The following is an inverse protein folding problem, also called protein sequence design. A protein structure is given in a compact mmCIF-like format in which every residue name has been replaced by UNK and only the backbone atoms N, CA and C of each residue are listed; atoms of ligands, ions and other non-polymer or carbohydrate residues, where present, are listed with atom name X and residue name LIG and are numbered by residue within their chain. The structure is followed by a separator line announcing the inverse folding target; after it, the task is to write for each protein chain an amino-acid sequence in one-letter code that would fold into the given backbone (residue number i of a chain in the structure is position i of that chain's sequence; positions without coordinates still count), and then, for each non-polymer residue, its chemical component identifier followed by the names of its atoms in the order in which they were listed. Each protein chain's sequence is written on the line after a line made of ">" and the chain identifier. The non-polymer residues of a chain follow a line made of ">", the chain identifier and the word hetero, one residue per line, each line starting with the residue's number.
data_IF_406766608648
#
_entry.id   IF_406766608648
#
_cell.length_a   1.000
_cell.length_b   1.000
_cell.length_c   1.000
_cell.angle_alpha   90.00
_cell.angle_beta   90.00
_cell.angle_gamma   90.00
#
_symmetry.space_group_name_H-M   'P 1'
#
loop_
_entity.id
_entity.type
_entity.pdbx_description
1 polymer ?
#
# COMPACT_ATOMS: atom_id res chain seq x y z
N UNK A 1 2.10 -18.44 1.30
CA UNK A 1 2.93 -19.46 1.47
C UNK A 1 4.21 -18.34 1.11
N UNK A 2 5.42 -18.95 1.17
CA UNK A 2 6.72 -18.02 1.18
C UNK A 2 7.30 -18.94 -0.43
N UNK A 3 7.76 -18.35 -1.87
CA UNK A 3 8.45 -19.06 -2.32
C UNK A 3 9.82 -18.30 -3.37
N UNK A 4 10.57 -18.60 -3.53
CA UNK A 4 12.06 -18.47 -3.59
C UNK A 4 12.20 -18.82 -5.06
N UNK A 5 11.95 -17.87 -5.97
CA UNK A 5 12.42 -17.94 -7.39
C UNK A 5 14.22 -17.64 -7.65
N UNK A 6 14.50 -17.69 -7.09
CA UNK A 6 15.68 -17.01 -7.23
C UNK A 6 17.10 -18.27 -7.49
N UNK A 7 16.31 -19.58 -6.28
CA UNK A 7 17.01 -20.76 -5.54
C UNK A 7 18.22 -20.10 -4.80
N UNK A 8 18.47 -19.11 -4.24
CA UNK A 8 19.66 -18.71 -3.26
C UNK A 8 19.29 -18.31 -2.43
N UNK A 9 17.83 -17.95 -1.87
CA UNK A 9 17.48 -17.39 -0.63
C UNK A 9 17.01 -18.34 0.30
N UNK A 10 16.61 -19.13 0.47
CA UNK A 10 16.24 -20.21 1.04
C UNK A 10 16.25 -20.11 2.78
N UNK A 11 17.09 -18.97 3.16
CA UNK A 11 17.04 -18.59 4.58
C UNK A 11 15.57 -17.66 4.72
N UNK A 12 16.17 -16.64 3.85
CA UNK A 12 14.65 -15.74 3.67
C UNK A 12 13.84 -16.35 3.59
N UNK A 13 13.46 -17.02 2.74
CA UNK A 13 12.06 -17.88 2.54
C UNK A 13 11.55 -18.74 3.72
N UNK A 14 12.58 -19.27 4.62
CA UNK A 14 11.86 -19.77 5.71
C UNK A 14 11.53 -18.76 6.86
N UNK A 15 12.51 -17.55 6.60
CA UNK A 15 12.29 -16.69 7.66
C UNK A 15 10.70 -16.02 7.42
N UNK A 16 10.69 -15.53 6.13
CA UNK A 16 9.27 -14.61 5.97
C UNK A 16 8.26 -15.71 5.73
N UNK A 17 8.48 -17.66 5.46
CA UNK A 17 7.56 -18.15 5.98
C UNK A 17 7.27 -18.58 7.92
N UNK A 18 7.97 -18.46 8.66
CA UNK A 18 7.62 -18.91 9.58
C UNK A 18 6.74 -17.02 10.00
N UNK A 19 7.39 -15.84 9.73
CA UNK A 19 6.90 -14.45 10.04
C UNK A 19 5.13 -14.48 9.55
N UNK A 20 5.01 -14.91 8.45
CA UNK A 20 3.28 -15.37 8.04
C UNK A 20 2.83 -16.03 8.67
N UNK A 21 3.28 -17.57 9.27
CA UNK A 21 2.46 -18.23 9.99
C UNK A 21 2.03 -17.24 11.67
N UNK A 22 3.08 -16.74 11.95
CA UNK A 22 2.74 -15.90 13.49
C UNK A 22 1.87 -14.56 12.91
N UNK A 23 2.01 -13.74 11.98
CA UNK A 23 1.47 -12.55 11.85
C UNK A 23 0.34 -12.59 11.15
N UNK A 24 -0.27 -13.52 10.44
CA UNK A 24 -1.45 -13.70 9.40
C UNK A 24 -2.92 -14.04 10.25
N UNK A 25 -2.59 -14.42 11.26
CA UNK A 25 -4.21 -14.85 12.30
C UNK A 25 -4.65 -13.19 12.64
N UNK A 26 -3.55 -12.21 12.94
CA UNK A 26 -3.23 -11.20 13.77
C UNK A 26 -4.23 -10.36 12.74
N UNK A 27 -4.21 -10.22 11.28
CA UNK A 27 -4.61 -9.09 10.09
C UNK A 27 -6.19 -8.74 10.35
N UNK A 28 -6.57 -10.21 10.41
CA UNK A 28 -8.32 -9.91 10.37
C UNK A 28 -9.03 -9.69 11.72
N UNK A 29 -8.05 -9.96 13.62
CA UNK A 29 -8.76 -9.67 14.46
C UNK A 29 -8.27 -7.46 14.34
N UNK A 30 -7.38 -7.40 14.00
CA UNK A 30 -7.11 -5.72 14.03
C UNK A 30 -8.26 -5.05 13.14
N UNK A 31 -7.64 -5.51 11.80
CA UNK A 31 -8.36 -4.55 10.18
C UNK A 31 -9.68 -4.81 10.18
N UNK A 32 -10.52 -5.99 10.87
CA UNK A 32 -11.68 -6.21 10.35
C UNK A 32 -12.03 -6.81 8.81
N UNK A 33 -10.63 -7.21 7.98
CA UNK A 33 -10.83 -7.46 7.10
C UNK A 33 -10.40 -8.73 6.66
N UNK A 34 -10.58 -9.34 5.84
CA UNK A 34 -10.24 -11.07 5.17
C UNK A 34 -9.21 -11.35 4.75
N UNK A 35 -8.37 -12.01 4.64
CA UNK A 35 -6.82 -12.19 3.75
C UNK A 35 -7.82 -12.99 2.80
N UNK A 36 -7.28 -13.03 1.48
CA UNK A 36 -7.42 -13.85 0.22
C UNK A 36 -7.59 -15.31 0.34
N UNK A 37 -7.75 -16.33 0.09
CA UNK A 37 -7.93 -17.74 -0.23
C UNK A 37 -6.44 -17.78 -0.19
N UNK A 38 -5.81 -17.28 -1.53
CA UNK A 38 -4.26 -17.80 -1.58
C UNK A 38 -3.59 -16.49 -1.04
N UNK A 39 -2.83 -16.69 -0.48
CA UNK A 39 -1.30 -14.95 -0.26
C UNK A 39 -0.08 -16.15 -0.78
N UNK A 40 0.55 -15.22 -1.69
CA UNK A 40 1.67 -15.67 -1.95
C UNK A 40 2.76 -14.36 -1.76
N UNK A 41 4.00 -14.55 -0.85
CA UNK A 41 5.46 -14.16 -0.87
C UNK A 41 6.15 -14.31 -1.74
N UNK A 42 6.67 -13.96 -2.84
CA UNK A 42 7.93 -14.28 -3.97
C UNK A 42 8.87 -13.65 -3.40
N UNK A 43 9.91 -14.35 -3.42
CA UNK A 43 11.23 -13.79 -3.57
C UNK A 43 12.02 -13.86 -4.87
N UNK A 44 11.85 -12.74 -5.42
CA UNK A 44 12.11 -12.66 -7.02
C UNK A 44 13.36 -11.79 -7.05
N UNK A 45 14.11 -12.32 -8.35
CA UNK A 45 15.02 -11.03 -9.07
C UNK A 45 14.63 -10.05 -9.36
N UNK A 46 15.36 -8.51 -9.33
CA UNK A 46 15.20 -6.97 -9.98
C UNK A 46 14.43 -7.26 -11.07
N UNK A 47 14.58 -8.02 -12.40
CA UNK A 47 14.34 -8.10 -13.63
C UNK A 47 12.82 -8.84 -13.04
N UNK A 48 12.01 -10.10 -12.68
CA UNK A 48 11.22 -10.12 -12.31
C UNK A 48 10.50 -9.20 -11.73
N UNK A 49 10.50 -8.93 -10.99
CA UNK A 49 9.70 -7.43 -10.37
C UNK A 49 10.15 -6.18 -10.96
N UNK A 50 10.94 -5.84 -12.07
CA UNK A 50 10.63 -5.07 -13.33
C UNK A 50 9.98 -5.10 -14.52
N UNK A 51 9.79 -6.82 -14.70
CA UNK A 51 9.03 -6.72 -15.60
C UNK A 51 7.37 -7.19 -15.11
N UNK A 52 6.98 -7.49 -14.28
CA UNK A 52 5.82 -7.38 -13.07
C UNK A 52 5.24 -6.12 -12.95
N UNK A 53 5.55 -5.31 -12.01
CA UNK A 53 5.44 -3.90 -12.23
C UNK A 53 5.23 -3.28 -13.36
N UNK A 54 6.04 -3.43 -14.55
CA UNK A 54 5.12 -2.59 -15.49
C UNK A 54 4.09 -3.64 -16.24
N UNK A 55 3.50 -4.60 -15.98
CA UNK A 55 2.85 -5.49 -16.29
C UNK A 55 2.02 -4.48 -15.73
N UNK A 56 1.30 -4.36 -14.42
CA UNK A 56 0.56 -4.17 -13.46
C UNK A 56 0.18 -2.86 -13.96
N UNK A 57 1.36 -1.87 -14.27
CA UNK A 57 1.20 -0.54 -14.34
C UNK A 57 0.43 -0.64 -15.43
N UNK A 58 0.98 -1.29 -16.78
CA UNK A 58 0.17 -1.19 -17.99
C UNK A 58 -1.54 -1.25 -17.93
N UNK A 59 -1.84 -2.58 -16.99
CA UNK A 59 -3.09 -3.13 -16.41
C UNK A 59 -3.68 -1.97 -16.13
N UNK A 60 -2.96 -1.28 -14.95
CA UNK A 60 -4.09 -0.32 -14.43
C UNK A 60 -4.11 0.79 -15.62
N UNK A 61 -3.03 1.44 -16.07
CA UNK A 61 -3.21 2.58 -17.47
C UNK A 61 -4.39 1.88 -18.05
N UNK A 62 -4.56 0.68 -18.36
CA UNK A 62 -5.54 0.11 -19.39
C UNK A 62 -7.36 0.63 -18.62
N UNK A 63 -7.08 -0.35 -17.65
CA UNK A 63 -8.59 -0.35 -16.64
C UNK A 63 -8.91 1.05 -17.13
N UNK A 64 -7.82 2.22 -16.23
CA UNK A 64 -8.20 3.76 -15.87
C UNK A 64 -8.54 4.37 -17.59
N UNK A 65 -8.06 4.20 -18.75
CA UNK A 65 -8.32 4.49 -19.97
C UNK A 65 -9.79 4.21 -20.60
N UNK A 66 -10.48 2.72 -20.23
CA UNK A 66 -11.55 2.57 -20.40
C UNK A 66 -12.50 2.94 -19.57
N UNK A 67 -12.54 3.45 -18.67
CA UNK A 67 -13.58 4.19 -17.78
C UNK A 67 -13.34 5.19 -18.24
N UNK A 68 -12.78 5.84 -18.33
CA UNK A 68 -12.65 7.44 -19.39
C UNK A 68 -13.81 7.55 -20.59
N UNK A 69 -13.88 9.07 -21.04
CA UNK A 69 -14.92 9.30 -21.55
C UNK A 69 -13.63 9.09 -22.98
N UNK A 70 -14.39 8.64 -24.40
CA UNK A 70 -13.67 8.29 -25.61
C UNK A 70 -12.77 9.58 -26.17
N UNK A 71 -12.90 10.43 -25.90
CA UNK A 71 -12.30 11.74 -26.09
C UNK A 71 -11.15 12.24 -25.78
N UNK A 72 -10.82 11.47 -24.37
CA UNK A 72 -10.05 11.01 -23.31
C UNK A 72 -8.71 10.83 -22.95
N UNK A 73 -9.20 9.32 -24.18
CA UNK A 73 -8.61 8.22 -24.13
C UNK A 73 -7.08 7.97 -24.78
N UNK A 74 -7.23 8.98 -26.17
CA UNK A 74 -5.78 9.61 -26.84
C UNK A 74 -4.52 10.15 -25.22
N UNK A 75 -5.36 11.10 -25.11
CA UNK A 75 -4.12 11.59 -23.77
C UNK A 75 -4.05 10.82 -23.21
N UNK A 76 -4.66 10.06 -21.92
CA UNK A 76 -4.83 8.99 -21.35
C UNK A 76 -3.13 7.96 -21.91
N UNK A 77 -3.60 7.55 -23.17
CA UNK A 77 -2.84 7.15 -23.32
C UNK A 77 -0.93 7.28 -23.64
N UNK A 78 -1.26 8.33 -24.24
CA UNK A 78 0.08 8.87 -23.99
C UNK A 78 0.87 9.31 -22.71
N UNK A 79 0.03 9.96 -22.11
CA UNK A 79 0.57 10.39 -20.69
C UNK A 79 1.27 8.66 -20.02
N UNK A 80 0.47 7.75 -20.18
CA UNK A 80 0.66 6.43 -20.12
C UNK A 80 2.35 5.55 -21.12
N UNK A 81 2.06 5.43 -21.75
CA UNK A 81 3.20 6.12 -22.44
C UNK A 81 4.66 6.11 -21.83
N UNK A 82 4.60 7.76 -21.08
CA UNK A 82 5.22 8.34 -20.68
C UNK A 82 5.71 8.03 -19.82
N UNK A 83 5.15 7.68 -18.99
CA UNK A 83 5.00 7.14 -17.48
C UNK A 83 5.31 5.61 -17.54
N UNK A 84 5.16 4.65 -18.59
CA UNK A 84 5.69 3.50 -18.74
C UNK A 84 7.41 3.13 -18.76
N UNK A 85 7.36 4.63 -20.29
CA UNK A 85 9.04 4.62 -20.17
C UNK A 85 9.72 5.50 -19.27
N UNK A 86 9.25 5.95 -18.33
CA UNK A 86 9.82 6.72 -17.17
C UNK A 86 10.16 5.73 -15.99
N UNK A 87 8.96 4.74 -15.68
CA UNK A 87 9.08 3.36 -15.14
C UNK A 87 10.29 2.57 -15.35
N UNK A 88 10.45 2.26 -16.37
CA UNK A 88 11.63 1.18 -17.55
C UNK A 88 12.57 2.13 -17.05
N UNK A 89 12.80 3.33 -16.83
CA UNK A 89 14.56 3.52 -16.77
C UNK A 89 14.84 3.93 -15.37
N UNK A 90 13.54 3.94 -14.74
CA UNK A 90 13.98 4.10 -13.37
C UNK A 90 14.07 2.66 -12.13
N UNK A 91 12.98 1.57 -13.01
CA UNK A 91 12.72 0.32 -11.97
C UNK A 91 14.26 -0.54 -11.90
N UNK A 92 15.17 -0.31 -12.58
CA UNK A 92 16.10 -1.06 -11.72
C UNK A 92 17.07 -0.25 -10.52
N UNK A 93 17.03 1.07 -10.05
CA UNK A 93 17.31 1.77 -9.52
C UNK A 93 16.02 1.50 -8.48
N UNK A 94 14.66 1.55 -8.51
CA UNK A 94 13.69 1.30 -8.11
C UNK A 94 13.80 -0.20 -7.18
N UNK A 95 13.29 -0.93 -7.82
CA UNK A 95 13.66 -2.53 -7.44
C UNK A 95 14.82 -3.07 -6.82
N UNK A 96 15.59 -2.25 -7.12
CA UNK A 96 16.61 -3.02 -6.74
C UNK A 96 17.54 -2.68 -5.25
N UNK A 97 17.16 -1.26 -5.18
CA UNK A 97 17.60 -0.84 -4.08
C UNK A 97 16.82 0.94 -2.76
N UNK A 98 15.32 0.90 -3.62
CA UNK A 98 14.42 1.24 -2.69
C UNK A 98 13.35 0.47 -2.13
N UNK A 99 12.60 -0.09 -3.24
CA UNK A 99 11.27 -0.69 -2.92
C UNK A 99 11.47 -2.32 -2.18
N UNK A 100 10.72 -1.88 -0.89
CA UNK A 100 11.27 -3.10 0.13
C UNK A 100 10.43 -4.19 -0.41
N UNK A 101 9.15 -4.15 -0.91
CA UNK A 101 7.80 -4.71 -1.07
C UNK A 101 6.75 -4.09 -2.26
N UNK A 102 6.11 -5.20 -3.20
CA UNK A 102 5.03 -4.69 -3.70
C UNK A 102 4.02 -5.62 -3.40
N UNK A 103 3.08 -5.82 -3.51
CA UNK A 103 1.79 -6.11 -3.23
C UNK A 103 0.86 -5.81 -4.69
N UNK A 104 0.34 -7.02 -5.27
CA UNK A 104 -0.43 -6.69 -6.51
C UNK A 104 -1.15 -7.94 -6.57
N UNK A 105 -2.62 -7.82 -6.72
CA UNK A 105 -3.68 -9.03 -7.23
C UNK A 105 -2.88 -10.35 -8.07
N UNK A 106 -3.41 -11.42 -7.58
CA UNK A 106 -2.43 -12.66 -8.19
C UNK A 106 -3.35 -13.29 -9.20
N UNK A 107 -2.73 -14.44 -9.98
CA UNK A 107 -3.72 -14.53 -11.53
C UNK A 107 -5.18 -15.08 -11.07
N UNK A 108 -5.62 -15.42 -10.27
CA UNK A 108 -6.69 -15.67 -9.45
C UNK A 108 -7.47 -14.55 -8.86
N UNK A 109 -8.82 -14.64 -8.83
CA UNK A 109 -9.98 -13.81 -8.31
C UNK A 109 -9.56 -14.10 -6.74
N UNK A 110 -9.42 -15.00 -6.23
CA UNK A 110 -9.12 -14.63 -4.51
C UNK A 110 -7.71 -15.03 -4.20
N UNK A 111 -7.02 -14.95 -5.13
CA UNK A 111 -5.20 -14.70 -4.89
C UNK A 111 -4.65 -13.01 -5.01
N UNK A 112 -3.95 -13.25 -4.16
CA UNK A 112 -3.01 -11.81 -4.10
C UNK A 112 -1.04 -11.98 -3.91
N UNK A 113 -0.78 -11.42 -4.62
CA UNK A 113 1.03 -11.55 -4.24
C UNK A 113 1.60 -10.75 -3.47
N UNK A 114 2.85 -10.79 -3.03
CA UNK A 114 3.99 -10.07 -3.14
C UNK A 114 4.88 -10.19 -3.44
N UNK A 115 5.85 -9.44 -3.85
CA UNK A 115 7.39 -9.57 -4.64
C UNK A 115 8.34 -9.07 -3.79
N UNK A 116 9.52 -9.82 -2.84
CA UNK A 116 10.07 -9.18 -2.20
C UNK A 116 11.44 -9.51 -3.01
N UNK A 117 12.15 -8.50 -3.12
CA UNK A 117 13.69 -8.22 -3.85
C UNK A 117 14.74 -8.09 -2.94
N UNK A 118 15.25 -9.46 -2.58
CA UNK A 118 16.67 -9.85 -2.09
C UNK A 118 17.40 -8.31 -1.62
N UNK A 119 17.91 -7.84 -2.52
CA UNK A 119 19.10 -6.73 -2.87
C UNK A 119 18.04 -5.37 -2.13
N UNK A 120 17.24 -5.07 -2.72
CA UNK A 120 16.43 -4.41 -1.93
C UNK A 120 16.17 -4.00 -0.29
N UNK A 121 15.89 -5.09 0.16
CA UNK A 121 15.55 -5.89 1.47
C UNK A 121 17.04 -5.30 2.07
N UNK A 122 18.07 -5.75 1.70
CA UNK A 122 19.70 -4.97 1.91
C UNK A 122 19.80 -3.89 1.84
N UNK A 123 19.75 -3.18 0.95
CA UNK A 123 19.94 -1.73 0.52
C UNK A 123 19.01 -1.03 1.28
N UNK A 124 17.59 -1.50 1.99
CA UNK A 124 16.84 -0.59 3.08
C UNK A 124 17.32 -0.55 4.55
N UNK A 125 18.27 -1.94 4.46
CA UNK A 125 18.35 -2.21 6.04
C UNK A 125 17.57 -2.97 6.72
N UNK A 126 16.36 -3.46 5.82
CA UNK A 126 15.26 -4.31 6.57
C UNK A 126 15.75 -6.05 7.16
N UNK A 127 16.80 -6.42 6.27
CA UNK A 127 17.23 -7.73 6.81
C UNK A 127 18.68 -7.42 8.19
N UNK A 128 18.61 -6.44 8.08
CA UNK A 128 19.60 -5.95 10.27
C UNK A 128 18.75 -6.08 11.02
N UNK A 129 17.83 -6.46 10.94
CA UNK A 129 16.62 -6.77 12.41
C UNK A 129 15.24 -7.55 12.01
N UNK A 130 15.21 -8.60 12.76
CA UNK A 130 13.91 -9.43 12.25
C UNK A 130 12.71 -8.68 12.54
N UNK A 131 12.68 -7.65 13.39
CA UNK A 131 11.32 -7.08 13.50
C UNK A 131 11.49 -6.08 12.37
N UNK A 132 12.07 -5.13 11.64
CA UNK A 132 11.91 -4.57 10.16
C UNK A 132 10.96 -5.45 9.51
N UNK A 133 11.97 -6.57 9.09
CA UNK A 133 11.38 -7.45 8.33
C UNK A 133 10.39 -7.83 8.95
N UNK A 134 9.77 -7.99 9.82
CA UNK A 134 8.17 -9.14 10.36
C UNK A 134 7.48 -7.13 10.14
N UNK A 135 7.65 -6.18 10.18
CA UNK A 135 6.67 -4.99 10.18
C UNK A 135 6.21 -5.08 8.46
N UNK A 136 7.33 -5.15 7.68
CA UNK A 136 7.42 -5.10 6.01
C UNK A 136 5.85 -6.08 6.15
N UNK A 137 5.85 -7.39 6.78
CA UNK A 137 5.30 -8.45 5.92
C UNK A 137 3.76 -7.95 6.41
N UNK A 138 3.84 -7.58 7.92
CA UNK A 138 2.88 -7.30 8.41
C UNK A 138 1.93 -6.29 7.01
N UNK A 139 2.68 -5.18 7.57
CA UNK A 139 2.35 -3.88 6.13
C UNK A 139 2.09 -5.02 4.62
N UNK A 140 2.56 -5.66 3.97
CA UNK A 140 1.99 -6.27 2.89
C UNK A 140 0.80 -7.25 2.98
N UNK A 141 0.52 -7.80 4.00
CA UNK A 141 -0.60 -8.54 5.07
C UNK A 141 -1.90 -7.58 4.78
N UNK A 142 -1.64 -6.69 5.11
CA UNK A 142 -2.79 -5.73 5.15
C UNK A 142 -2.98 -5.45 3.80
N UNK A 143 -2.17 -5.44 2.67
CA UNK A 143 -2.59 -4.59 1.12
C UNK A 143 -3.15 -5.91 0.88
N UNK A 144 -3.10 -7.43 1.31
CA UNK A 144 -3.61 -8.52 0.61
C UNK A 144 -5.44 -8.45 1.12
N UNK A 145 -5.20 -7.65 2.22
CA UNK A 145 -6.63 -7.93 2.78
C UNK A 145 -7.67 -7.06 2.46
N UNK A 146 -6.82 -5.76 1.79
CA UNK A 146 -7.17 -4.50 0.94
C UNK A 146 -7.85 -4.89 0.01
N UNK A 147 -6.91 -5.96 -0.79
CA UNK A 147 -7.21 -6.07 -2.47
C UNK A 147 -8.74 -6.92 -2.21
N UNK A 148 -8.52 -7.78 -1.35
CA UNK A 148 -9.81 -9.00 -1.42
C UNK A 148 -11.06 -7.93 -0.85
N UNK A 149 -11.03 -7.00 -0.23
CA UNK A 149 -11.97 -6.16 0.56
C UNK A 149 -12.76 -5.28 -1.00
N UNK A 150 -11.70 -4.74 -1.36
CA UNK A 150 -12.18 -3.81 -2.92
C UNK A 150 -12.47 -4.45 -3.91
N UNK A 151 -12.29 -5.97 -4.09
CA UNK A 151 -12.79 -6.88 -4.91
C UNK A 151 -11.74 -6.81 -6.42
N UNK A 152 -10.85 -5.87 -7.10
CA UNK A 152 -10.08 -5.59 -7.38
C UNK A 152 -9.80 -3.84 -7.40
N UNK A 153 -7.96 -4.14 -7.15
CA UNK A 153 -7.51 -2.84 -6.79
C UNK A 153 -7.53 -1.31 -8.08
N UNK A 154 -8.11 -2.40 -9.30
CA UNK A 154 -8.12 -1.56 -10.57
C UNK A 154 -9.38 -0.96 -10.53
N UNK A 155 -10.12 -1.68 -10.24
CA UNK A 155 -11.57 -1.21 -10.69
C UNK A 155 -11.72 -0.31 -9.41
N UNK A 156 -11.53 -0.75 -8.35
CA UNK A 156 -11.71 0.52 -7.30
C UNK A 156 -10.92 2.17 -7.43
N UNK A 157 -9.82 1.94 -7.51
CA UNK A 157 -9.12 2.60 -7.62
C UNK A 157 -9.22 3.40 -9.38
N UNK A 158 -9.92 2.94 -10.64
CA UNK A 158 -10.80 3.31 -11.39
C UNK A 158 -12.12 4.20 -11.27
N UNK A 159 -12.83 4.12 -10.40
CA UNK A 159 -13.75 4.78 -9.73
C UNK A 159 -13.59 5.53 -9.24
N UNK A 160 -12.02 6.35 -9.05
CA UNK A 160 -12.07 7.91 -8.27
C UNK A 160 -11.38 8.79 -9.72
N UNK A 161 -12.20 8.93 -10.52
CA UNK A 161 -11.79 9.70 -11.67
C UNK A 161 -10.90 11.35 -11.77
N UNK A 162 -10.87 11.43 -10.55
CA UNK A 162 -10.28 12.90 -9.90
C UNK A 162 -9.00 12.78 -9.63
N UNK A 163 -8.35 11.41 -9.73
CA UNK A 163 -7.67 11.19 -8.42
C UNK A 163 -5.81 10.40 -9.05
N UNK A 164 -5.83 9.73 -10.10
CA UNK A 164 -4.43 9.43 -10.35
C UNK A 164 -3.33 9.67 -10.34
N UNK A 165 -3.28 11.19 -10.56
CA UNK A 165 -1.81 12.28 -10.57
C UNK A 165 -1.76 12.96 -9.24
N UNK A 166 -2.65 13.24 -8.76
CA UNK A 166 -2.31 13.94 -7.55
C UNK A 166 -2.69 13.57 -6.14
N UNK A 167 -2.41 12.88 -5.33
CA UNK A 167 -2.39 12.66 -4.16
C UNK A 167 -3.95 12.40 -3.84
N UNK A 168 -4.42 11.88 -4.35
CA UNK A 168 -5.81 11.10 -3.97
C UNK A 168 -6.37 10.29 -2.69
N UNK A 169 -7.31 10.56 -2.00
CA UNK A 169 -7.62 9.86 -0.97
C UNK A 169 -7.19 8.22 -0.95
N UNK A 170 -7.30 7.73 -1.73
CA UNK A 170 -6.65 6.01 -1.97
C UNK A 170 -5.32 5.98 -1.68
N UNK A 171 -4.19 6.69 -1.54
CA UNK A 171 -2.83 6.70 -1.40
C UNK A 171 -3.19 6.36 0.04
N UNK A 172 -3.67 7.24 0.69
CA UNK A 172 -3.83 7.49 1.65
C UNK A 172 -4.77 6.66 2.95
N UNK A 173 -5.46 6.39 2.23
CA UNK A 173 -6.32 4.80 2.89
C UNK A 173 -5.69 3.94 2.93
N UNK A 174 -4.89 3.27 1.35
CA UNK A 174 -4.29 2.08 1.66
C UNK A 174 -3.12 2.12 2.09
N UNK A 175 -2.31 2.85 2.30
CA UNK A 175 -0.72 3.11 2.92
C UNK A 175 -1.10 3.41 4.74
N UNK A 176 -2.19 4.23 4.52
CA UNK A 176 -2.23 4.55 5.92
C UNK A 176 -3.20 3.82 6.63
N UNK A 177 -3.88 2.91 6.39
CA UNK A 177 -4.51 1.83 7.24
C UNK A 177 -3.35 0.24 7.36
N UNK A 178 -2.66 0.31 6.05
CA UNK A 178 -1.61 -0.48 6.08
C UNK A 178 -0.73 -0.22 7.21
N UNK A 179 -0.39 1.11 7.54
CA UNK A 179 0.88 1.53 8.39
C UNK A 179 0.65 1.62 9.64
N UNK A 180 -0.96 1.73 10.31
CA UNK A 180 -2.16 1.64 11.26
C UNK A 180 -2.11 0.80 11.77
N UNK A 181 -2.06 -0.53 10.87
CA UNK A 181 -2.48 -2.38 11.48
C UNK A 181 -0.92 -2.58 11.42
N UNK A 182 -0.16 -2.21 10.63
CA UNK A 182 1.43 -2.92 11.02
C UNK A 182 2.17 -2.20 12.63
N UNK A 183 1.68 -0.88 12.60
CA UNK A 183 2.03 -0.11 14.11
C UNK A 183 1.29 -1.14 15.37
N UNK A 184 0.14 -1.43 15.28
CA UNK A 184 -0.62 -1.84 15.90
C UNK A 184 0.09 -3.72 16.40
N UNK A 185 0.19 -4.35 15.17
CA UNK A 185 0.34 -5.93 15.53
C UNK A 185 1.80 -5.57 16.01
N UNK A 186 2.96 -4.96 15.54
CA UNK A 186 4.14 -4.79 16.19
C UNK A 186 4.37 -4.77 17.29
N UNK A 187 3.63 -3.61 17.95
CA UNK A 187 3.48 -3.35 19.09
C UNK A 187 3.45 -4.54 20.14
N UNK A 188 2.04 -5.38 19.94
CA UNK A 188 1.63 -6.17 20.51
C UNK A 188 2.50 -7.47 20.60
N UNK A 189 3.59 -7.52 19.39
CA UNK A 189 4.54 -9.02 19.29
C UNK A 189 5.84 -8.20 20.05
N UNK A 190 6.27 -7.21 19.68
CA UNK A 190 7.52 -6.64 20.10
C UNK A 190 7.40 -5.87 21.79
N UNK A 191 6.72 -5.12 22.18
CA UNK A 191 6.00 -4.07 23.44
C UNK A 191 6.33 -2.70 22.61
N UNK A 192 6.88 -2.28 21.37
CA UNK A 192 6.63 -1.16 20.72
C UNK A 192 6.57 -1.30 19.61
N UNK A 193 5.83 -0.61 18.80
CA UNK A 193 5.57 -0.52 17.41
C UNK A 193 7.12 0.03 16.74
N UNK A 194 7.20 -1.15 15.67
CA UNK A 194 8.56 -1.13 14.68
C UNK A 194 8.37 -0.48 13.49
N UNK A 195 9.34 0.31 13.05
CA UNK A 195 9.37 1.42 11.90
C UNK A 195 10.87 1.13 11.07
N UNK A 196 10.28 -0.04 9.95
CA UNK A 196 11.41 -0.81 8.98
C UNK A 196 12.15 1.06 8.07
N UNK A 197 11.29 2.14 8.07
CA UNK A 197 11.70 2.94 7.54
C UNK A 197 12.93 4.02 8.45
N UNK A 198 13.59 3.36 9.65
CA UNK A 198 13.88 3.97 10.69
C UNK A 198 15.22 2.70 10.42
N UNK A 199 15.44 1.56 9.81
CA UNK A 199 16.05 0.62 9.51
C UNK A 199 17.52 1.63 8.71
N UNK A 200 18.78 1.11 9.12
CA UNK A 200 20.12 1.55 8.61
C UNK A 200 20.08 1.63 6.64
N UNK A 201 19.94 2.56 5.83
CA UNK A 201 20.10 2.27 4.75
C UNK A 201 21.57 2.70 4.40
N UNK A 202 21.77 1.41 3.20
CA UNK A 202 23.03 1.37 2.51
C UNK A 202 23.74 2.68 1.95
N UNK A 203 25.02 2.78 1.41
CA UNK A 203 25.33 4.46 1.07
C UNK A 203 24.25 4.29 -0.40
N UNK A 204 24.53 2.99 -1.22
CA UNK A 204 23.95 2.92 -2.36
C UNK A 204 22.44 3.43 -2.63
N UNK A 205 21.60 3.28 -1.41
CA UNK A 205 20.01 3.45 -0.72
C UNK A 205 20.38 5.49 -0.92
N UNK A 206 21.14 5.72 -0.33
CA UNK A 206 21.27 7.37 -0.28
C UNK A 206 21.65 8.18 -1.14
N UNK A 207 22.53 7.53 -2.04
CA UNK A 207 23.24 7.57 -3.59
C UNK A 207 21.58 7.82 -4.36
N UNK A 208 20.92 6.76 -4.47
CA UNK A 208 20.33 6.67 -5.15
C UNK A 208 18.94 7.51 -5.35
N UNK A 209 18.46 7.70 -3.53
CA UNK A 209 17.20 8.64 -3.60
C UNK A 209 18.18 10.07 -3.14
N UNK A 210 19.03 10.15 -3.72
CA UNK A 210 19.51 12.00 -3.93
C UNK A 210 19.35 12.37 -5.08
N UNK A 211 19.32 11.01 -6.16
CA UNK A 211 19.03 11.49 -7.42
C UNK A 211 17.89 12.25 -7.72
N UNK A 212 17.52 13.45 -8.52
CA UNK A 212 16.66 14.57 -8.68
C UNK A 212 15.58 13.70 -9.83
N UNK A 213 15.73 12.60 -10.49
CA UNK A 213 14.74 12.05 -10.95
C UNK A 213 14.12 11.10 -10.03
N UNK A 214 14.32 10.45 -8.93
CA UNK A 214 14.14 10.01 -7.77
C UNK A 214 13.06 10.90 -7.21
N UNK A 215 14.20 11.73 -6.60
CA UNK A 215 13.55 12.71 -5.50
C UNK A 215 12.17 13.57 -5.58
N UNK A 216 11.95 13.84 -7.54
CA UNK A 216 10.92 14.30 -7.76
C UNK A 216 9.64 13.19 -7.99
N UNK A 217 9.45 11.68 -7.78
CA UNK A 217 8.63 10.66 -7.25
C UNK A 217 8.12 11.06 -6.66
N UNK A 218 8.91 11.30 -4.91
CA UNK A 218 8.20 11.35 -3.81
C UNK A 218 7.01 11.91 -4.24
N UNK A 219 6.30 11.54 -2.79
CA UNK A 219 4.93 11.97 -3.01
C UNK A 219 5.49 13.65 -2.03
N UNK A 220 4.74 14.76 -2.62
CA UNK A 220 5.01 16.15 -1.65
C UNK A 220 4.28 15.92 0.27
N UNK A 221 3.61 14.93 0.11
CA UNK A 221 2.68 14.65 1.19
C UNK A 221 2.87 12.93 1.38
N UNK A 222 3.71 12.95 2.45
CA UNK A 222 3.63 11.28 3.32
C UNK A 222 2.38 10.73 3.61
N UNK A 223 2.53 9.72 2.37
CA UNK A 223 0.56 8.99 2.66
C UNK A 223 0.75 7.68 3.63
N UNK A 224 2.20 7.34 4.37
CA UNK A 224 2.09 6.68 5.18
C UNK A 224 1.80 7.24 6.76
N UNK A 225 2.08 8.51 7.08
CA UNK A 225 1.82 9.21 8.17
C UNK A 225 0.65 9.99 8.34
N UNK A 226 0.55 10.81 7.26
CA UNK A 226 -0.99 11.02 7.19
C UNK A 226 -1.98 10.74 7.37
N UNK A 227 -1.76 9.41 6.11
CA UNK A 227 -2.74 8.43 6.15
C UNK A 227 -2.72 7.48 7.52
N UNK A 228 -2.07 7.36 8.00
CA UNK A 228 -2.17 6.81 9.49
C UNK A 228 -3.07 7.48 10.60
N UNK A 229 -2.81 8.59 10.57
CA UNK A 229 -3.51 9.78 11.28
C UNK A 229 -5.18 9.60 10.72
N UNK A 230 -5.13 9.72 9.71
CA UNK A 230 -6.38 10.23 9.68
C UNK A 230 -6.89 8.66 9.38
N UNK A 231 -6.43 7.40 9.26
CA UNK A 231 -7.06 5.86 9.46
C UNK A 231 -7.69 5.89 10.92
N UNK A 232 -6.38 5.99 12.05
CA UNK A 232 -6.18 6.15 13.30
C UNK A 232 -7.99 6.80 13.61
N UNK A 233 -7.91 7.89 13.27
CA UNK A 233 -8.80 9.01 13.83
C UNK A 233 -10.39 9.10 13.43
N UNK A 234 -10.58 7.77 11.84
CA UNK A 234 -11.55 7.93 11.30
C UNK A 234 -11.78 6.75 12.46
N UNK A 235 -11.28 5.71 12.52
CA UNK A 235 -11.38 4.11 13.45
C UNK A 235 -11.84 4.50 14.43
N UNK A 236 -11.48 5.61 15.42
CA UNK A 236 -11.90 5.33 17.10
C UNK A 236 -12.86 6.93 17.04
N UNK A 237 -13.27 7.70 16.19
CA UNK A 237 -14.71 8.22 16.34
C UNK A 237 -15.68 7.17 15.38
N UNK A 238 -15.69 6.32 14.42
CA UNK A 238 -16.70 5.69 13.46
C UNK A 238 -17.00 3.89 13.90
N UNK A 239 -15.09 3.85 13.79
CA UNK A 239 -14.84 2.04 14.13
C UNK A 239 -14.86 1.77 13.51
N UNK A 240 -14.22 0.15 13.32
CA UNK A 240 -13.49 -0.21 11.88
C UNK A 240 -14.30 -0.81 10.65
N UNK A 241 -15.19 -0.85 11.47
CA UNK A 241 -16.47 -1.43 9.98
C UNK A 241 -16.81 -0.28 9.32
N UNK A 242 -17.05 0.62 10.14
CA UNK A 242 -17.54 1.99 9.18
C UNK A 242 -15.75 2.32 8.18
N UNK A 243 -14.88 2.66 8.74
CA UNK A 243 -13.84 2.79 7.88
C UNK A 243 -13.54 1.79 6.68
N UNK A 244 -14.40 0.42 6.67
CA UNK A 244 -13.77 -0.81 6.08
C UNK A 244 -14.83 -0.88 4.97
N UNK A 245 -15.99 -0.18 4.77
CA UNK A 245 -17.27 0.16 3.81
C UNK A 245 -16.76 1.24 2.88
N UNK A 246 -15.46 1.79 2.87
CA UNK A 246 -14.63 2.36 2.10
C UNK A 246 -13.91 1.60 1.37
N UNK A 247 -13.41 0.48 1.35
CA UNK A 247 -12.85 -0.85 0.21
C UNK A 247 -13.77 -0.99 -0.78
N UNK A 248 -15.43 -1.07 -0.34
CA UNK A 248 -16.04 -1.09 -1.35
C UNK A 248 -16.93 -0.14 -2.20
N UNK A 249 -16.86 1.69 -1.63
CA UNK A 249 -17.55 2.69 -1.77
C UNK A 249 -16.62 3.59 -2.27
N UNK A 250 -15.89 4.08 -3.26
CA UNK A 250 -15.03 5.17 -3.44
C UNK A 250 -15.27 6.92 -2.99
N UNK A 251 -17.06 6.97 -3.03
CA UNK A 251 -17.12 7.88 -2.48
C UNK A 251 -17.04 8.22 -0.74
N UNK A 252 -16.50 6.93 -0.06
CA UNK A 252 -16.10 7.48 0.92
C UNK A 252 -14.77 7.31 1.41
N UNK A 253 -13.89 7.64 0.38
CA UNK A 253 -12.32 7.80 0.55
C UNK A 253 -12.08 8.96 0.71
N UNK A 254 -10.92 9.53 1.79
CA UNK A 254 -10.58 10.76 2.16
C UNK A 254 -10.71 11.81 0.83
N UNK A 255 -11.38 12.88 1.67
CA UNK A 255 -11.63 14.02 0.78
C UNK A 255 -10.31 14.83 0.76
N UNK A 256 -10.05 15.69 -0.31
CA UNK A 256 -8.12 16.76 -0.34
C UNK A 256 -8.96 17.46 0.88
N UNK A 257 -9.62 17.75 1.31
CA UNK A 257 -10.03 18.96 2.18
C UNK A 257 -9.84 18.23 3.83
N UNK A 258 -10.09 16.86 4.01
CA UNK A 258 -9.29 16.10 5.14
C UNK A 258 -8.30 15.71 4.69
N UNK A 259 -7.55 14.99 3.82
CA UNK A 259 -6.37 15.21 3.53
C UNK A 259 -5.52 16.51 4.51
N UNK A 260 -6.32 17.82 3.39
CA UNK A 260 -4.82 18.90 3.94
C UNK A 260 -5.24 19.13 5.56
N UNK A 261 -6.47 19.13 6.22
CA UNK A 261 -6.37 18.83 7.69
C UNK A 261 -5.77 18.37 8.59
N UNK A 262 -5.88 16.78 8.15
CA UNK A 262 -4.57 16.03 8.40
C UNK A 262 -3.19 16.28 8.09
N UNK A 263 -3.04 17.32 7.08
CA UNK A 263 -1.31 17.98 7.17
C UNK A 263 -0.99 18.99 8.44
N UNK A 264 -2.03 19.40 8.14
CA UNK A 264 -1.89 20.72 9.11
C UNK A 264 -1.63 20.45 10.40
N UNK A 265 -2.84 19.07 11.29
CA UNK A 265 -2.93 18.71 12.30
C UNK A 265 -1.40 18.77 12.48
N UNK A 266 -0.98 17.63 12.01
CA UNK A 266 0.21 16.56 12.10
C UNK A 266 1.58 17.35 12.25
N UNK A 267 1.25 19.50 10.91
CA UNK A 267 2.16 20.08 11.00
C UNK A 267 2.54 20.90 12.32
N UNK A 268 1.05 21.08 12.97
CA UNK A 268 1.20 21.26 14.30
C UNK A 268 1.61 21.09 15.92
N UNK A 269 1.27 19.41 15.63
CA UNK A 269 1.68 18.87 16.70
C UNK A 269 -0.52 18.52 17.06
N UNK A 270 -1.08 18.61 16.39
CA UNK A 270 -2.31 18.66 16.76
C UNK A 270 -3.14 17.24 16.25
N UNK A 271 -3.93 16.80 17.66
CA UNK A 271 -5.10 15.42 16.70
C UNK A 271 -5.70 16.09 15.59
N UNK A 272 -5.47 15.25 14.87
CA UNK A 272 -6.39 14.87 13.44
C UNK A 272 -7.65 15.54 13.73
N UNK A 273 -8.76 16.11 12.77
CA UNK A 273 -10.34 16.63 13.22
C UNK A 273 -11.46 15.31 12.73
N UNK A 274 -11.23 14.46 13.71
CA UNK A 274 -11.82 12.98 12.67
C UNK A 274 -12.92 13.30 12.37
N UNK A 275 -14.44 14.54 12.73
CA UNK A 275 -15.49 14.27 12.69
C UNK A 275 -15.74 14.46 11.16
N UNK A 276 -15.02 15.19 10.17
CA UNK A 276 -15.51 15.40 8.99
C UNK A 276 -15.46 14.16 8.25
N UNK A 277 -14.42 13.13 8.33
CA UNK A 277 -14.52 11.98 7.54
C UNK A 277 -15.37 11.09 7.90
N UNK A 278 -15.18 10.76 9.55
CA UNK A 278 -15.98 9.76 10.02
C UNK A 278 -17.45 10.21 10.25
N UNK A 279 -18.19 11.39 10.00
CA UNK A 279 -19.94 11.53 9.62
C UNK A 279 -19.40 10.46 8.24
N UNK A 280 -19.18 11.30 7.46
CA UNK A 280 -19.05 10.54 6.15
C UNK A 280 -19.30 9.37 5.81
N UNK A 281 -18.28 8.37 7.10
CA UNK A 281 -18.84 7.27 7.19
C UNK A 281 -19.39 6.67 7.40
N UNK A 282 -20.32 6.91 8.78
CA UNK A 282 -21.21 6.61 9.99
C UNK A 282 -22.79 6.78 9.28
N UNK A 283 -22.81 7.88 7.98
CA UNK A 283 -24.01 8.44 7.20
C UNK A 283 -24.66 6.97 6.27
N UNK A 284 -23.21 6.35 5.85
CA UNK A 284 -23.44 5.13 4.63
C UNK A 284 -23.81 4.07 5.17
N UNK A 285 -23.36 3.79 6.47
CA UNK A 285 -24.16 2.46 6.81
C UNK A 285 -26.11 2.54 7.36
N UNK A 286 -26.12 3.78 8.05
CA UNK A 286 -27.84 3.94 8.43
C UNK A 286 -28.18 3.86 6.69
N UNK A 287 -27.81 4.26 5.94
CA UNK A 287 -28.50 4.35 4.75
C UNK A 287 -28.62 2.81 4.25
N UNK A 288 -27.98 1.70 4.69
CA UNK A 288 -27.84 0.37 4.25
C UNK A 288 -29.26 -0.33 4.91
N UNK A 289 -28.78 0.16 6.30
CA UNK A 289 -29.84 -0.69 7.23
C UNK A 289 -31.43 -0.50 7.07
N UNK A 290 -31.60 1.02 6.28
CA UNK A 290 -33.21 1.22 5.86
C UNK A 290 -33.38 1.14 4.32
N UNK A 291 -32.74 -0.31 3.81
CA UNK A 291 -33.16 -0.42 2.40
C UNK A 291 -33.33 -2.25 3.02
N UNK A 292 -33.18 -2.84 4.03
CA UNK A 292 -33.14 -4.52 4.28
C UNK A 292 -34.32 -4.06 5.05
#
# INVERSE_FOLDING_TARGET
>A
MALDETGRHEDLRRQVGSILALVAPLVKPTTGLDLPGLVAFRIVPVETWQSEQAAETARLLRAYRELNPFWKRPGIALLGTAMLRTFRRLSADLGGVMVMAATQPGPGADESQTLLVPEALEHTGVLSDPEYLTQVIVHELVHHAQNRASRHRADWAAHTPKAPIRGNGVSFLEEGHARWADQIITRDLFGAAVDADSAPKSERYTEVAGRKEIARLKPKVNPYEVGRALVASAIDAAGTQELNAAWSNPLLLPSKDEVADAVAALAADEPTRPELWASRLGSATDVRSSID
#
